data_IF_388706657625
#
_entry.id   IF_388706657625
#
_cell.length_a   1.000
_cell.length_b   1.000
_cell.length_c   1.000
_cell.angle_alpha   90.00
_cell.angle_beta   90.00
_cell.angle_gamma   90.00
#
_symmetry.space_group_name_H-M   'P 1'
#
loop_
_entity.id
_entity.type
_entity.pdbx_description
1 polymer ?
#
# COMPACT_ATOMS: atom_id res chain seq x y z
N UNK A 1 -12.09 30.83 -31.30
CA UNK A 1 -11.60 29.47 -30.89
C UNK A 1 -10.70 30.21 -29.48
N UNK A 2 -10.95 29.90 -28.67
CA UNK A 2 -8.97 29.74 -27.22
C UNK A 2 -8.65 29.43 -27.63
N UNK A 3 -7.56 29.43 -28.11
CA UNK A 3 -6.40 28.47 -28.05
C UNK A 3 -6.01 28.78 -26.81
N UNK A 4 -5.41 27.80 -26.23
CA UNK A 4 -4.43 27.86 -24.54
C UNK A 4 -3.07 27.46 -25.14
N UNK A 5 -2.37 28.31 -25.37
CA UNK A 5 -0.73 28.13 -25.18
C UNK A 5 -0.41 27.69 -23.84
N UNK A 6 0.22 26.53 -23.36
CA UNK A 6 1.03 26.49 -22.46
C UNK A 6 2.03 27.34 -22.01
N UNK A 7 2.44 27.63 -21.24
CA UNK A 7 3.86 28.21 -21.06
C UNK A 7 4.36 27.44 -19.93
N UNK A 8 5.86 27.64 -19.44
CA UNK A 8 6.92 26.96 -18.54
C UNK A 8 6.33 28.12 -17.41
N UNK A 9 5.88 28.66 -17.32
CA UNK A 9 5.17 29.71 -16.28
C UNK A 9 3.74 29.44 -15.54
N UNK A 10 3.33 28.27 -16.38
CA UNK A 10 2.08 27.94 -16.21
C UNK A 10 2.28 26.85 -15.19
N UNK A 11 3.25 25.97 -15.15
CA UNK A 11 3.65 25.07 -14.35
C UNK A 11 3.92 25.55 -12.67
N UNK A 12 3.20 24.40 -12.32
CA UNK A 12 3.24 24.54 -10.15
C UNK A 12 3.13 23.67 -10.03
N UNK A 13 4.28 23.51 -9.16
CA UNK A 13 4.47 22.19 -8.02
C UNK A 13 3.62 21.62 -7.30
N UNK A 14 3.22 20.40 -7.63
CA UNK A 14 2.33 19.90 -6.85
C UNK A 14 2.36 18.30 -5.78
N UNK A 15 3.73 18.60 -5.60
CA UNK A 15 4.45 17.62 -4.90
C UNK A 15 5.50 16.70 -5.42
N UNK A 16 5.89 15.48 -4.88
CA UNK A 16 6.51 14.42 -4.80
C UNK A 16 6.52 13.14 -5.06
N UNK A 17 6.61 12.67 -5.81
CA UNK A 17 6.21 10.77 -6.29
C UNK A 17 7.43 9.75 -5.47
N UNK A 18 8.54 10.71 -5.02
CA UNK A 18 9.42 10.41 -3.59
C UNK A 18 9.00 10.50 -2.53
N UNK A 19 9.17 9.32 -1.41
CA UNK A 19 8.60 9.38 -0.25
C UNK A 19 9.41 10.54 0.18
N UNK A 20 9.73 11.98 0.70
CA UNK A 20 10.37 12.75 1.47
C UNK A 20 10.79 11.89 2.88
N UNK A 21 9.75 11.48 3.69
CA UNK A 21 9.65 10.82 4.48
C UNK A 21 9.74 9.34 5.08
N UNK A 22 10.83 8.80 5.64
CA UNK A 22 10.67 7.41 5.91
C UNK A 22 11.33 7.30 6.93
N UNK A 23 10.53 6.42 7.86
CA UNK A 23 11.07 5.69 9.45
C UNK A 23 10.68 4.23 9.61
N UNK A 24 11.32 3.47 10.26
CA UNK A 24 11.05 1.84 10.41
C UNK A 24 11.19 2.01 12.05
N UNK A 25 10.25 0.55 12.43
CA UNK A 25 10.12 0.34 13.93
C UNK A 25 10.41 -1.05 14.46
N UNK A 26 11.18 -1.44 14.54
CA UNK A 26 11.54 -2.49 14.87
C UNK A 26 11.42 -2.77 16.37
N UNK A 27 10.53 -3.72 17.27
CA UNK A 27 11.03 -3.91 18.34
C UNK A 27 10.69 -5.33 19.04
N UNK A 28 11.74 -5.65 20.10
CA UNK A 28 11.76 -6.99 20.51
C UNK A 28 11.29 -7.34 22.16
N UNK A 29 9.85 -7.85 22.60
CA UNK A 29 10.14 -8.03 23.79
C UNK A 29 10.14 -9.23 24.05
N UNK A 30 10.95 -9.58 25.68
CA UNK A 30 10.81 -10.96 25.84
C UNK A 30 10.43 -11.03 27.34
N UNK A 31 9.47 -12.14 27.73
CA UNK A 31 8.53 -11.99 28.67
C UNK A 31 8.30 -13.69 29.26
N UNK A 32 8.35 -13.50 30.54
CA UNK A 32 7.93 -15.10 31.28
C UNK A 32 8.87 -16.22 30.99
N UNK A 33 10.44 -15.82 30.75
CA UNK A 33 12.06 -15.71 30.55
C UNK A 33 11.78 -17.10 28.77
N UNK A 34 10.41 -17.29 28.37
CA UNK A 34 10.31 -18.15 27.39
C UNK A 34 9.83 -18.09 26.28
N UNK A 35 9.19 -16.83 26.43
CA UNK A 35 8.14 -15.84 25.23
C UNK A 35 9.25 -14.53 24.85
N UNK A 36 9.11 -14.66 23.49
CA UNK A 36 9.45 -13.70 23.04
C UNK A 36 8.06 -13.06 21.46
N UNK A 37 8.32 -11.84 22.02
CA UNK A 37 6.94 -11.08 21.28
C UNK A 37 8.06 -10.38 20.29
N UNK A 38 7.82 -10.16 18.72
CA UNK A 38 8.51 -9.07 18.24
C UNK A 38 7.36 -8.67 17.55
N UNK A 39 7.73 -7.24 16.90
CA UNK A 39 6.60 -6.70 15.96
C UNK A 39 7.77 -5.86 14.62
N UNK A 40 7.55 -5.45 13.75
CA UNK A 40 7.99 -4.28 12.67
C UNK A 40 7.36 -3.58 11.96
N UNK A 41 6.86 -2.33 12.55
CA UNK A 41 6.43 -1.20 11.41
C UNK A 41 7.28 -0.43 10.62
N UNK A 42 6.62 -0.04 9.28
CA UNK A 42 7.30 1.14 8.78
C UNK A 42 6.42 2.34 8.30
N UNK A 43 6.68 3.00 6.95
CA UNK A 43 6.11 4.19 7.10
C UNK A 43 6.42 4.83 6.02
N UNK A 44 5.93 5.70 4.76
CA UNK A 44 6.21 6.49 3.62
C UNK A 44 5.49 7.18 3.91
N UNK A 45 5.95 9.06 3.88
CA UNK A 45 5.29 9.90 4.13
C UNK A 45 5.40 10.82 3.00
N UNK A 46 4.46 11.88 3.18
CA UNK A 46 4.87 12.91 2.28
C UNK A 46 5.09 13.11 0.47
N UNK A 47 5.04 11.90 0.02
CA UNK A 47 4.80 11.39 -1.51
C UNK A 47 2.82 11.50 -1.99
N UNK A 48 2.93 11.82 -3.41
CA UNK A 48 1.83 11.77 -4.12
C UNK A 48 1.96 10.70 -5.69
N UNK A 49 1.24 10.47 -5.79
CA UNK A 49 0.78 9.42 -7.23
C UNK A 49 -0.39 10.05 -8.21
N UNK A 50 -0.02 9.92 -9.35
CA UNK A 50 -1.00 9.89 -10.56
C UNK A 50 -2.19 8.94 -10.57
N UNK A 51 -3.01 8.87 -9.97
CA UNK A 51 -4.42 7.94 -10.36
C UNK A 51 -4.70 8.48 -11.98
N UNK A 52 -4.37 7.61 -12.92
CA UNK A 52 -4.78 7.53 -14.28
C UNK A 52 -5.26 6.74 -15.04
N UNK A 53 -5.90 5.72 -13.79
CA UNK A 53 -5.91 4.56 -14.73
C UNK A 53 -7.52 4.27 -14.65
N UNK A 54 -8.60 4.65 -14.31
CA UNK A 54 -9.88 4.08 -14.26
C UNK A 54 -10.94 5.51 -14.76
N UNK A 55 -10.16 6.49 -15.09
CA UNK A 55 -11.18 7.59 -15.54
C UNK A 55 -10.53 8.27 -16.85
N UNK A 56 -9.51 7.86 -17.26
CA UNK A 56 -8.65 8.02 -18.66
C UNK A 56 -9.41 7.51 -19.14
N UNK A 57 -10.80 8.56 -20.17
CA UNK A 57 -11.23 8.41 -21.31
C UNK A 57 -10.21 7.84 -22.11
N UNK A 58 -8.94 7.27 -22.01
CA UNK A 58 -8.36 7.05 -23.63
C UNK A 58 -9.09 6.61 -24.35
N UNK A 59 -8.77 7.21 -25.83
CA UNK A 59 -9.61 7.09 -27.11
C UNK A 59 -9.78 4.89 -27.38
N UNK A 60 -9.48 4.50 -26.37
CA UNK A 60 -9.56 2.59 -25.97
C UNK A 60 -10.59 2.18 -26.12
N UNK A 61 -11.52 3.20 -25.20
CA UNK A 61 -12.72 2.57 -24.24
C UNK A 61 -12.54 1.67 -23.44
N UNK A 62 -10.91 1.40 -22.93
CA UNK A 62 -10.98 0.82 -21.64
C UNK A 62 -11.74 1.17 -20.27
N UNK A 63 -12.85 2.14 -20.40
CA UNK A 63 -13.81 2.09 -19.39
C UNK A 63 -14.66 1.20 -19.19
N UNK A 64 -14.72 0.80 -20.82
CA UNK A 64 -15.74 -0.63 -20.56
C UNK A 64 -15.10 -1.59 -21.16
N UNK A 65 -13.90 -2.06 -20.96
CA UNK A 65 -12.73 -3.50 -20.40
C UNK A 65 -13.07 -4.09 -19.51
N UNK A 66 -13.14 -5.04 -19.14
CA UNK A 66 -13.18 -5.84 -17.80
C UNK A 66 -11.97 -4.99 -17.13
N UNK A 67 -11.03 -4.35 -17.19
CA UNK A 67 -10.17 -3.52 -16.27
C UNK A 67 -10.64 -2.80 -15.48
N UNK A 68 -11.42 -1.94 -15.92
CA UNK A 68 -12.17 -0.54 -15.69
C UNK A 68 -12.89 -0.49 -14.84
N UNK A 69 -13.95 -1.64 -14.10
CA UNK A 69 -15.22 -1.93 -13.22
C UNK A 69 -14.67 -2.24 -12.04
N UNK A 70 -13.30 -2.05 -11.31
CA UNK A 70 -12.56 -2.50 -10.05
C UNK A 70 -13.16 -1.47 -9.14
N UNK A 71 -13.30 0.43 -9.89
CA UNK A 71 -13.74 0.84 -9.17
C UNK A 71 -14.81 2.02 -8.91
N UNK A 72 -15.91 2.25 -8.81
CA UNK A 72 -16.65 3.09 -8.90
C UNK A 72 -16.57 3.92 -8.18
N UNK A 73 -16.41 5.34 -9.68
CA UNK A 73 -16.52 7.13 -9.16
C UNK A 73 -17.98 7.62 -9.51
N UNK A 74 -17.70 8.51 -9.39
CA UNK A 74 -18.80 9.70 -9.77
C UNK A 74 -18.28 10.39 -10.62
N UNK A 75 -18.51 10.25 -11.85
CA UNK A 75 -17.93 11.44 -12.67
C UNK A 75 -18.96 12.47 -13.04
N UNK A 76 -18.23 13.54 -13.80
CA UNK A 76 -19.37 14.59 -13.98
C UNK A 76 -20.33 13.92 -15.49
N UNK A 77 -21.74 14.47 -14.79
CA UNK A 77 -23.00 14.44 -15.63
C UNK A 77 -23.75 15.60 -15.43
N UNK A 78 -24.47 15.54 -16.43
CA UNK A 78 -25.59 17.10 -16.04
C UNK A 78 -26.28 17.23 -15.14
N UNK A 79 -26.62 15.48 -14.93
CA UNK A 79 -27.73 15.55 -13.46
C UNK A 79 -26.69 15.33 -12.07
N UNK A 80 -25.21 15.18 -12.73
CA UNK A 80 -24.18 15.19 -11.30
C UNK A 80 -22.79 15.73 -11.37
N UNK A 81 -23.31 17.29 -11.52
CA UNK A 81 -21.90 18.30 -12.43
C UNK A 81 -20.96 17.91 -10.49
N UNK A 82 -20.00 17.74 -10.83
CA UNK A 82 -18.74 17.73 -9.96
C UNK A 82 -17.75 18.07 -10.34
N UNK A 83 -16.23 18.52 -9.43
CA UNK A 83 -15.31 18.88 -10.04
C UNK A 83 -14.47 17.86 -9.50
N UNK A 84 -14.29 16.71 -9.46
CA UNK A 84 -13.63 15.58 -8.86
C UNK A 84 -13.19 14.85 -10.10
N UNK A 85 -13.77 14.54 -10.96
CA UNK A 85 -13.58 13.74 -12.16
C UNK A 85 -14.82 14.26 -13.26
N UNK A 86 -13.70 14.38 -14.47
CA UNK A 86 -14.58 15.32 -15.60
C UNK A 86 -15.39 13.84 -16.24
N UNK A 87 -16.01 14.43 -17.21
CA UNK A 87 -17.16 13.29 -18.09
C UNK A 87 -16.32 12.28 -18.50
N UNK A 88 -16.86 11.20 -18.72
CA UNK A 88 -16.79 10.42 -19.25
C UNK A 88 -16.02 10.94 -21.49
N UNK A 89 -14.86 9.96 -21.58
CA UNK A 89 -14.51 10.33 -22.84
C UNK A 89 -13.61 12.04 -23.31
N UNK A 90 -13.54 13.12 -21.66
CA UNK A 90 -13.40 14.54 -21.60
C UNK A 90 -11.82 14.31 -22.72
N UNK A 91 -11.72 15.42 -23.54
CA UNK A 91 -10.42 15.88 -23.52
C UNK A 91 -9.51 16.92 -22.84
N UNK A 92 -8.25 16.94 -22.75
CA UNK A 92 -7.63 17.99 -21.88
C UNK A 92 -7.42 18.65 -23.09
N UNK A 93 -7.01 19.85 -22.95
CA UNK A 93 -6.33 21.04 -23.28
C UNK A 93 -5.30 20.55 -24.58
N UNK A 94 -4.36 20.10 -24.14
CA UNK A 94 -3.21 19.49 -24.75
C UNK A 94 -3.58 17.96 -25.66
N UNK A 95 -4.91 17.05 -26.21
CA UNK A 95 -5.03 16.41 -26.87
C UNK A 95 -4.27 15.34 -25.75
N UNK A 96 -4.47 15.32 -24.35
CA UNK A 96 -4.07 14.16 -23.21
C UNK A 96 -5.94 13.89 -22.87
N UNK A 97 -5.45 12.82 -22.96
CA UNK A 97 -7.50 12.14 -22.37
C UNK A 97 -7.09 11.83 -21.34
N UNK A 98 -8.01 12.08 -20.21
CA UNK A 98 -8.49 11.91 -19.27
C UNK A 98 -7.81 13.25 -18.49
N UNK A 99 -8.44 13.38 -17.21
CA UNK A 99 -8.02 14.25 -15.98
C UNK A 99 -7.07 13.85 -14.78
N UNK A 100 -6.29 13.57 -14.78
CA UNK A 100 -5.05 13.07 -13.93
C UNK A 100 -5.24 13.93 -12.35
N UNK A 101 -5.65 13.30 -11.44
CA UNK A 101 -5.46 13.66 -10.33
C UNK A 101 -4.32 13.10 -9.05
N UNK A 102 -3.90 14.39 -8.29
CA UNK A 102 -3.16 13.71 -7.68
C UNK A 102 -3.32 13.02 -6.24
N UNK A 103 -3.45 11.92 -5.67
CA UNK A 103 -3.98 11.35 -4.80
C UNK A 103 -2.45 11.15 -3.44
N UNK A 104 -2.75 11.76 -2.06
CA UNK A 104 -1.97 10.96 -1.17
C UNK A 104 -1.59 9.62 -1.47
N UNK A 105 -0.44 9.19 -1.42
CA UNK A 105 -0.35 7.91 -1.14
C UNK A 105 0.97 7.61 -0.24
N UNK A 106 0.34 8.06 1.40
CA UNK A 106 1.14 7.76 2.63
C UNK A 106 0.79 7.03 3.39
N UNK A 107 1.23 6.22 3.68
CA UNK A 107 1.13 4.86 4.47
C UNK A 107 1.36 4.75 6.06
N UNK A 108 1.25 3.55 6.34
CA UNK A 108 2.03 3.08 7.65
C UNK A 108 1.51 1.36 7.84
N UNK A 109 2.90 0.81 7.85
CA UNK A 109 2.91 -0.81 7.46
C UNK A 109 2.96 -1.49 8.72
N UNK A 110 1.83 -2.46 9.20
CA UNK A 110 2.63 -3.42 10.59
C UNK A 110 3.07 -4.51 9.39
N UNK A 111 4.37 -4.91 9.31
CA UNK A 111 5.30 -5.37 8.19
C UNK A 111 5.09 -6.97 8.51
N UNK A 112 5.20 -7.21 10.16
CA UNK A 112 5.79 -8.42 11.00
C UNK A 112 4.97 -8.29 12.14
N UNK A 113 4.44 -9.68 12.69
CA UNK A 113 4.54 -10.05 13.85
C UNK A 113 4.87 -11.08 14.27
N UNK A 114 5.20 -11.16 15.49
CA UNK A 114 5.88 -13.22 15.71
C UNK A 114 6.24 -12.99 17.19
N UNK A 115 5.55 -14.42 17.26
CA UNK A 115 5.29 -15.11 18.56
C UNK A 115 6.28 -16.27 18.80
N UNK A 116 7.39 -15.81 19.41
CA UNK A 116 8.64 -17.20 19.91
C UNK A 116 8.04 -17.82 21.43
N UNK A 117 7.79 -19.19 21.69
CA UNK A 117 8.12 -19.83 22.48
C UNK A 117 9.61 -21.07 22.67
N UNK A 118 10.08 -20.92 23.93
CA UNK A 118 11.29 -21.78 24.17
C UNK A 118 10.66 -23.13 24.97
N UNK A 119 10.77 -23.74 24.39
CA UNK A 119 10.32 -25.32 25.54
C UNK A 119 10.83 -25.11 26.70
N UNK A 120 10.67 -25.38 27.98
CA UNK A 120 10.98 -26.02 28.93
C UNK A 120 12.67 -27.14 29.07
N UNK A 121 13.37 -26.94 29.86
CA UNK A 121 14.33 -27.92 29.67
C UNK A 121 13.80 -29.20 30.09
N UNK A 122 13.45 -29.55 31.08
CA UNK A 122 12.43 -30.12 31.72
C UNK A 122 12.30 -31.12 30.65
N UNK A 123 11.11 -30.61 29.49
CA UNK A 123 11.02 -31.54 28.57
C UNK A 123 11.70 -31.93 27.16
N UNK A 124 12.90 -30.97 27.11
CA UNK A 124 13.30 -31.30 26.29
C UNK A 124 14.97 -32.40 26.66
N UNK A 125 15.16 -32.33 27.72
CA UNK A 125 16.46 -33.24 28.26
C UNK A 125 16.18 -34.74 28.02
N UNK A 126 14.65 -35.30 28.10
CA UNK A 126 14.38 -36.43 27.82
C UNK A 126 14.27 -36.70 26.97
N UNK A 127 14.67 -35.79 25.77
CA UNK A 127 14.67 -36.33 24.32
C UNK A 127 16.35 -36.43 23.55
N UNK A 128 17.10 -35.79 24.66
CA UNK A 128 18.64 -35.31 24.70
C UNK A 128 18.48 -34.15 23.50
N UNK A 129 17.41 -33.51 24.00
CA UNK A 129 17.59 -32.00 22.69
C UNK A 129 18.08 -31.03 23.95
N UNK A 130 18.75 -30.05 23.55
CA UNK A 130 19.09 -28.69 24.27
C UNK A 130 18.19 -27.86 24.34
N UNK A 131 18.01 -27.61 22.91
CA UNK A 131 16.80 -26.58 23.10
C UNK A 131 15.95 -26.75 21.42
N UNK A 132 14.28 -26.50 21.68
CA UNK A 132 13.34 -26.18 21.29
C UNK A 132 12.58 -24.99 21.23
N UNK A 133 12.71 -24.17 20.14
CA UNK A 133 12.08 -22.99 19.56
C UNK A 133 11.11 -22.82 18.76
N UNK A 134 9.77 -22.56 19.12
CA UNK A 134 8.47 -22.70 18.08
C UNK A 134 8.51 -20.88 17.66
N UNK A 135 8.60 -20.67 16.77
CA UNK A 135 8.22 -19.23 16.23
C UNK A 135 6.33 -19.42 15.35
N UNK A 136 5.54 -18.72 15.69
CA UNK A 136 4.63 -18.38 14.76
C UNK A 136 4.76 -16.71 14.17
N UNK A 137 4.48 -16.49 12.94
CA UNK A 137 4.67 -15.63 12.36
C UNK A 137 4.05 -14.82 11.42
N UNK A 138 3.22 -13.78 11.47
CA UNK A 138 2.54 -13.19 10.54
C UNK A 138 3.01 -12.26 9.89
N UNK A 139 3.20 -12.39 8.45
CA UNK A 139 3.89 -11.03 7.88
C UNK A 139 2.54 -10.32 6.84
N UNK A 140 3.30 -8.89 6.51
CA UNK A 140 2.17 -8.24 6.02
C UNK A 140 0.83 -8.04 6.60
N UNK A 141 0.85 -7.72 8.03
CA UNK A 141 -0.21 -8.07 8.92
C UNK A 141 -1.80 -6.99 8.19
N UNK A 142 -1.22 -5.54 8.38
CA UNK A 142 -2.57 -4.60 7.75
C UNK A 142 -1.64 -3.30 7.29
N UNK A 143 -1.80 -2.66 6.68
CA UNK A 143 -1.71 -1.33 5.97
C UNK A 143 -2.83 -0.46 6.65
N UNK A 144 -2.21 1.26 7.10
CA UNK A 144 -3.13 2.04 7.08
C UNK A 144 -3.06 2.94 6.17
N UNK A 145 -3.67 3.25 5.20
CA UNK A 145 -3.62 4.28 4.54
C UNK A 145 -4.93 5.02 3.97
N UNK A 146 -5.04 6.08 2.93
CA UNK A 146 -5.88 6.77 2.35
C UNK A 146 -6.00 6.49 0.93
N UNK A 147 -5.24 5.15 0.71
CA UNK A 147 -4.92 5.45 -1.04
C UNK A 147 -6.04 3.87 -1.09
N UNK A 148 -7.16 4.23 -2.23
CA UNK A 148 -7.82 3.56 -2.80
C UNK A 148 -7.78 2.48 -4.12
N UNK A 149 -6.70 2.91 -4.66
CA UNK A 149 -6.17 1.57 -5.60
C UNK A 149 -5.49 0.59 -4.94
N UNK A 150 -5.77 -0.27 -4.33
CA UNK A 150 -4.75 -1.59 -3.72
C UNK A 150 -4.36 -1.07 -3.12
N UNK A 151 -2.65 -1.95 -3.35
CA UNK A 151 -1.62 -1.67 -1.81
C UNK A 151 -0.52 -0.12 -2.48
N UNK A 152 -0.83 0.41 -1.60
CA UNK A 152 0.25 1.87 -1.41
C UNK A 152 1.59 1.56 -1.82
N UNK A 153 2.04 0.70 -1.65
CA UNK A 153 3.67 0.27 -2.37
C UNK A 153 3.42 -0.13 -3.23
N UNK A 154 2.87 -1.07 -3.95
CA UNK A 154 3.10 -2.06 -4.35
C UNK A 154 1.98 -1.63 -5.76
N UNK A 155 1.20 -1.02 -5.69
CA UNK A 155 -0.20 -0.84 -6.54
C UNK A 155 -1.15 -2.19 -6.77
N UNK A 156 -0.96 -3.06 -6.32
CA UNK A 156 -1.29 -4.75 -6.49
C UNK A 156 -1.96 -5.06 -4.84
N UNK A 157 -2.23 -6.29 -4.97
CA UNK A 157 -2.38 -6.50 -3.39
C UNK A 157 -1.72 -6.94 -2.54
N UNK A 158 -1.73 -6.67 -1.41
CA UNK A 158 -0.26 -7.29 -0.36
C UNK A 158 -0.94 -8.79 0.37
N UNK A 159 -0.69 -9.68 0.05
CA UNK A 159 -0.83 -11.22 0.21
C UNK A 159 -0.11 -11.08 1.86
N UNK A 160 -1.23 -11.46 3.08
CA UNK A 160 -0.67 -12.21 4.14
C UNK A 160 -0.20 -13.43 4.30
N UNK A 161 1.05 -13.38 5.26
CA UNK A 161 1.68 -14.79 5.34
C UNK A 161 1.66 -14.88 6.56
N UNK A 162 1.73 -16.76 7.22
CA UNK A 162 1.80 -17.06 7.93
C UNK A 162 2.38 -18.40 7.94
N UNK A 163 3.43 -17.93 8.61
CA UNK A 163 4.75 -18.81 8.71
C UNK A 163 4.96 -19.00 10.22
N UNK A 164 4.70 -20.52 10.32
CA UNK A 164 5.60 -21.66 11.25
C UNK A 164 6.94 -22.28 11.38
N UNK A 165 7.38 -21.69 12.52
CA UNK A 165 8.59 -22.45 12.73
C UNK A 165 9.01 -23.13 13.91
N UNK A 166 10.04 -24.15 13.63
CA UNK A 166 10.15 -24.65 14.71
C UNK A 166 12.14 -24.89 14.47
N UNK A 167 12.80 -24.24 15.71
CA UNK A 167 14.49 -24.57 15.41
C UNK A 167 14.71 -25.59 16.89
N UNK A 168 15.36 -26.42 16.71
CA UNK A 168 15.83 -27.75 17.41
C UNK A 168 17.76 -27.66 17.53
N UNK A 169 18.03 -27.82 18.61
CA UNK A 169 19.17 -27.31 19.09
C UNK A 169 19.36 -28.95 19.91
N UNK A 170 20.87 -29.56 19.32
CA UNK A 170 20.87 -31.09 19.80
C UNK A 170 21.92 -30.92 20.31
#
# INVERSE_FOLDING_TARGET
TRVAVYNDKDKVYLGTTNPPIYWNLRNTFTFLKDWTFSFSMYSYMGHKSLEGYYLNGDNSGSMFTNTCNTYKKEYWTPENPTNDYARLNAVGPSGATGVQKLYNRNFVRLDNISLGYTLPKDLTRRFSIEKVHVTATVNNVCTFDSWEYGDPETGGFANRQFQLGINVTL
#
